data_IF_019457057917
#
_entry.id   IF_019457057917
#
_cell.length_a   1.000
_cell.length_b   1.000
_cell.length_c   1.000
_cell.angle_alpha   90.00
_cell.angle_beta   90.00
_cell.angle_gamma   90.00
#
_symmetry.space_group_name_H-M   'P 1'
#
loop_
_entity.id
_entity.type
_entity.pdbx_description
1 polymer ?
#
# COMPACT_ATOMS: atom_id res chain seq x y z
N UNK A 1 -32.30 -47.03 -14.00
CA UNK A 1 -32.81 -46.69 -12.58
C UNK A 1 -31.56 -46.01 -12.13
N UNK A 2 -31.87 -44.56 -11.74
CA UNK A 2 -30.75 -43.75 -11.53
C UNK A 2 -30.84 -43.73 -10.28
N UNK A 3 -29.80 -43.94 -9.41
CA UNK A 3 -29.86 -43.51 -7.64
C UNK A 3 -29.29 -42.28 -7.60
N UNK A 4 -30.29 -41.26 -7.60
CA UNK A 4 -29.75 -39.94 -6.92
C UNK A 4 -29.76 -39.71 -5.74
N UNK A 5 -28.74 -40.16 -4.36
CA UNK A 5 -28.56 -39.71 -3.21
C UNK A 5 -26.95 -40.02 -2.56
N UNK A 6 -26.68 -38.64 -2.83
CA UNK A 6 -25.59 -38.89 -1.68
C UNK A 6 -24.52 -37.99 -1.82
N UNK A 7 -25.22 -36.39 -2.31
CA UNK A 7 -23.95 -35.44 -1.99
C UNK A 7 -23.84 -35.13 -0.12
N UNK A 8 -22.89 -34.83 -0.25
CA UNK A 8 -22.21 -34.49 1.07
C UNK A 8 -22.49 -33.11 1.01
N UNK A 9 -22.62 -32.36 1.91
CA UNK A 9 -23.39 -31.37 2.45
C UNK A 9 -21.83 -31.26 3.33
N UNK A 10 -21.11 -30.27 3.11
CA UNK A 10 -19.75 -29.50 3.76
C UNK A 10 -18.59 -29.17 3.24
N UNK A 11 -18.42 -29.09 2.07
CA UNK A 11 -17.05 -28.08 2.22
C UNK A 11 -17.42 -27.06 2.13
N UNK A 12 -15.94 -26.34 3.41
CA UNK A 12 -15.54 -24.67 3.73
C UNK A 12 -14.62 -24.52 2.63
N UNK A 13 -15.35 -23.31 2.31
CA UNK A 13 -14.98 -22.50 1.02
C UNK A 13 -13.25 -22.36 1.10
N UNK A 14 -12.20 -23.16 0.71
CA UNK A 14 -11.12 -23.34 0.58
C UNK A 14 -10.67 -23.67 -1.11
N UNK A 15 -11.04 -22.83 -2.31
CA UNK A 15 -10.56 -22.77 -3.04
C UNK A 15 -10.31 -21.54 -3.55
N UNK A 16 -9.09 -20.55 -3.52
CA UNK A 16 -8.62 -19.82 -4.28
C UNK A 16 -6.94 -20.07 -4.47
N UNK A 17 -6.92 -21.31 -5.30
CA UNK A 17 -5.53 -21.58 -6.31
C UNK A 17 -5.74 -21.29 -7.12
N UNK A 18 -5.42 -20.39 -7.73
CA UNK A 18 -5.47 -19.87 -9.46
C UNK A 18 -4.54 -20.99 -10.10
N UNK A 19 -5.29 -22.01 -10.91
CA UNK A 19 -4.75 -22.83 -11.70
C UNK A 19 -4.49 -21.86 -12.83
N UNK A 20 -2.88 -22.10 -12.81
CA UNK A 20 -2.08 -21.10 -13.99
C UNK A 20 -1.42 -22.03 -14.30
N UNK A 21 -1.59 -23.12 -15.56
CA UNK A 21 -0.89 -24.22 -16.39
C UNK A 21 0.44 -24.84 -15.63
N UNK A 22 -0.08 -26.19 -16.20
CA UNK A 22 1.26 -27.36 -15.96
C UNK A 22 1.32 -27.49 -14.52
N UNK A 23 0.74 -28.40 -14.10
CA UNK A 23 1.24 -29.66 -13.36
C UNK A 23 1.49 -29.89 -11.87
N UNK A 24 1.73 -28.26 -11.41
CA UNK A 24 2.30 -28.04 -9.45
C UNK A 24 1.77 -26.97 -9.13
N UNK A 25 0.77 -27.27 -8.40
CA UNK A 25 0.32 -25.61 -7.24
C UNK A 25 1.15 -24.98 -7.29
N UNK A 26 1.97 -24.19 -7.99
CA UNK A 26 2.65 -22.96 -7.34
C UNK A 26 1.66 -22.09 -6.38
N UNK A 27 2.49 -22.38 -5.40
CA UNK A 27 2.17 -21.80 -4.05
C UNK A 27 2.02 -19.94 -4.14
N UNK A 28 1.06 -19.47 -3.89
CA UNK A 28 1.34 -18.24 -3.60
C UNK A 28 1.94 -17.39 -3.15
N UNK A 29 2.91 -17.01 -4.49
CA UNK A 29 4.06 -16.48 -3.68
C UNK A 29 3.47 -15.00 -2.88
N UNK A 30 4.22 -14.76 -2.16
CA UNK A 30 3.84 -13.61 -1.05
C UNK A 30 2.52 -13.06 -0.97
N UNK A 31 2.05 -14.17 -0.68
CA UNK A 31 0.12 -14.07 -0.38
C UNK A 31 0.29 -12.65 0.71
N UNK A 32 0.65 -12.68 1.94
CA UNK A 32 0.29 -11.18 2.32
C UNK A 32 0.37 -10.48 1.95
N UNK A 33 1.69 -9.48 1.59
CA UNK A 33 1.76 -8.72 0.94
C UNK A 33 0.83 -8.31 0.01
N UNK A 34 0.86 -9.25 -1.13
CA UNK A 34 -0.26 -9.73 -2.46
C UNK A 34 -1.63 -9.11 -1.89
N UNK A 35 -2.49 -9.33 -1.10
CA UNK A 35 -3.24 -9.15 0.15
C UNK A 35 -3.78 -7.49 -0.31
N UNK A 36 -2.46 -6.35 0.02
CA UNK A 36 -2.08 -5.28 0.49
C UNK A 36 -2.13 -4.32 -0.94
N UNK A 37 -2.07 -5.08 -2.23
CA UNK A 37 -1.49 -4.69 -3.38
C UNK A 37 -3.23 -3.67 -3.58
N UNK A 38 -4.16 -4.54 -3.38
CA UNK A 38 -5.32 -3.61 -3.99
C UNK A 38 -5.78 -2.29 -3.13
N UNK A 39 -5.87 -2.42 -1.85
CA UNK A 39 -5.82 -1.09 -1.50
C UNK A 39 -4.94 -0.06 -1.55
N UNK A 40 -3.79 -0.54 -1.68
CA UNK A 40 -2.62 0.52 -1.61
C UNK A 40 -3.05 1.20 -3.51
N UNK A 41 -3.25 0.43 -4.26
CA UNK A 41 -3.04 0.94 -5.48
C UNK A 41 -4.88 1.62 -6.13
N UNK A 42 -6.07 1.07 -5.33
CA UNK A 42 -7.04 1.76 -4.78
C UNK A 42 -6.82 3.02 -4.50
N UNK A 43 -6.09 3.36 -3.31
CA UNK A 43 -6.16 4.64 -3.09
C UNK A 43 -5.27 5.15 -3.52
N UNK A 44 -4.02 5.03 -4.63
CA UNK A 44 -3.18 5.85 -5.54
C UNK A 44 -4.02 6.20 -6.84
N UNK A 45 -5.15 5.62 -7.09
CA UNK A 45 -5.48 5.46 -8.42
C UNK A 45 -7.31 6.82 -7.57
N UNK A 46 -7.11 6.85 -6.49
CA UNK A 46 -8.16 7.61 -5.96
C UNK A 46 -6.79 8.86 -5.81
N UNK A 47 -6.23 9.50 -5.46
CA UNK A 47 -5.52 10.36 -5.12
C UNK A 47 -5.07 11.28 -6.87
N UNK A 48 -4.37 10.15 -7.30
CA UNK A 48 -4.55 10.43 -8.74
C UNK A 48 -5.35 11.17 -9.43
N UNK A 49 -6.62 10.75 -9.43
CA UNK A 49 -7.80 11.41 -10.45
C UNK A 49 -8.56 12.46 -9.41
N UNK A 50 -7.89 12.70 -8.07
CA UNK A 50 -8.24 13.86 -7.28
C UNK A 50 -6.97 14.98 -7.64
N UNK A 51 -5.78 14.61 -8.32
CA UNK A 51 -5.20 15.68 -8.97
C UNK A 51 -6.04 15.96 -10.42
N UNK A 52 -6.38 15.04 -11.24
CA UNK A 52 -6.90 15.32 -12.02
C UNK A 52 -7.59 16.61 -12.19
N UNK A 53 -8.77 16.16 -11.09
CA UNK A 53 -9.92 17.31 -10.95
C UNK A 53 -9.81 18.39 -11.29
N UNK A 54 -8.55 18.49 -9.79
CA UNK A 54 -8.19 20.06 -9.69
C UNK A 54 -7.41 20.69 -10.95
N UNK A 55 -6.83 19.78 -11.94
CA UNK A 55 -6.24 20.23 -12.52
C UNK A 55 -7.84 20.61 -14.27
N UNK A 56 -8.37 19.66 -13.90
CA UNK A 56 -9.57 20.25 -15.25
C UNK A 56 -10.27 21.59 -14.55
N UNK A 57 -10.32 21.70 -13.24
CA UNK A 57 -11.05 22.99 -12.56
C UNK A 57 -10.62 23.88 -12.77
N UNK A 58 -9.41 23.87 -12.45
CA UNK A 58 -8.51 25.20 -13.07
C UNK A 58 -7.87 25.73 -14.20
N UNK A 59 -8.08 25.05 -15.13
CA UNK A 59 -7.46 24.79 -16.65
C UNK A 59 -6.07 24.71 -16.34
N UNK A 60 -5.21 24.33 -15.37
CA UNK A 60 -3.88 23.91 -15.39
C UNK A 60 -3.63 22.61 -15.81
N UNK A 61 -3.46 22.09 -16.80
CA UNK A 61 -3.14 21.22 -17.26
C UNK A 61 -1.90 20.40 -17.21
N UNK A 62 -0.68 21.46 -17.04
CA UNK A 62 0.40 21.01 -16.41
C UNK A 62 0.97 22.26 -15.36
N UNK A 63 1.95 21.60 -14.58
CA UNK A 63 2.54 22.50 -13.38
C UNK A 63 1.93 22.00 -12.03
N UNK A 64 2.24 22.51 -11.03
CA UNK A 64 2.33 22.25 -9.50
C UNK A 64 1.08 23.46 -8.54
N UNK A 65 1.03 24.52 -9.40
CA UNK A 65 0.15 25.28 -8.86
C UNK A 65 -0.92 25.90 -9.54
N UNK A 66 -2.48 26.40 -9.43
CA UNK A 66 -3.63 26.28 -10.33
C UNK A 66 -3.00 28.22 -10.16
N UNK A 67 -2.78 28.72 -8.97
CA UNK A 67 -2.54 30.01 -8.53
C UNK A 67 -1.72 30.06 -8.15
N UNK A 68 -0.30 30.77 -8.85
CA UNK A 68 0.69 31.20 -8.25
C UNK A 68 0.65 32.24 -6.65
N UNK A 69 -0.38 33.23 -6.96
CA UNK A 69 -0.64 33.80 -5.30
C UNK A 69 -0.93 32.62 -4.25
N UNK A 70 -1.35 31.85 -4.43
CA UNK A 70 -1.58 30.73 -3.24
C UNK A 70 -0.49 29.71 -2.58
N UNK A 71 0.50 30.13 -3.81
CA UNK A 71 1.69 29.00 -3.10
C UNK A 71 1.33 27.67 -2.70
N UNK A 72 2.04 27.67 -1.13
CA UNK A 72 1.51 26.21 -0.60
C UNK A 72 -0.02 25.56 0.44
N UNK A 73 -0.82 26.66 -0.27
CA UNK A 73 -2.38 26.55 0.24
C UNK A 73 -2.81 26.24 -1.16
N UNK A 74 -2.02 26.48 -2.07
CA UNK A 74 -2.90 25.96 -3.67
C UNK A 74 -3.41 24.75 -3.68
N UNK A 75 -4.76 24.21 -3.87
CA UNK A 75 -4.82 22.61 -3.69
C UNK A 75 -4.39 21.74 -4.55
N UNK A 76 -4.36 22.19 -5.62
CA UNK A 76 -3.47 21.33 -6.82
C UNK A 76 -1.67 21.14 -6.51
N UNK A 77 -1.15 22.05 -5.55
CA UNK A 77 0.28 21.67 -4.87
C UNK A 77 0.08 20.63 -3.68
N UNK A 78 -0.85 21.30 -2.95
CA UNK A 78 -1.26 20.13 -1.77
C UNK A 78 -1.46 18.76 -2.19
N UNK A 79 -1.96 18.61 -3.39
CA UNK A 79 -2.87 17.40 -3.71
C UNK A 79 -1.51 16.43 -4.50
N UNK A 80 -0.54 17.10 -5.36
CA UNK A 80 0.43 16.51 -5.79
C UNK A 80 1.28 16.14 -4.43
N UNK A 81 1.41 17.34 -3.72
CA UNK A 81 2.29 16.65 -2.75
C UNK A 81 1.78 15.22 -2.11
N UNK A 82 0.79 15.34 -1.58
CA UNK A 82 0.29 13.99 -1.46
C UNK A 82 0.36 12.75 -1.82
N UNK A 83 0.17 12.94 -3.26
CA UNK A 83 0.73 11.55 -4.42
C UNK A 83 1.85 11.23 -4.53
N UNK A 84 2.73 12.57 -4.58
CA UNK A 84 4.21 12.12 -4.61
C UNK A 84 4.99 12.11 -3.39
N UNK A 85 4.48 12.07 -1.80
CA UNK A 85 4.83 11.29 -0.97
C UNK A 85 4.84 9.96 -0.74
N UNK A 86 3.13 9.37 -0.96
CA UNK A 86 2.72 8.10 -1.52
C UNK A 86 3.47 7.37 -2.34
N UNK A 87 3.58 7.74 -3.82
CA UNK A 87 4.51 7.18 -4.50
C UNK A 87 6.09 7.10 -3.95
N UNK A 88 7.16 7.77 -3.28
CA UNK A 88 7.90 7.51 -2.72
C UNK A 88 8.51 6.09 -2.12
N UNK A 89 7.42 6.20 -1.72
CA UNK A 89 7.56 5.70 -0.37
C UNK A 89 6.76 3.83 0.10
N UNK A 90 5.59 4.25 -0.39
CA UNK A 90 5.07 3.21 -0.66
C UNK A 90 5.32 1.73 -1.42
N UNK A 91 6.10 2.40 -2.60
CA UNK A 91 6.80 1.12 -3.16
C UNK A 91 8.13 0.17 -2.69
N UNK A 92 8.75 1.48 -2.25
CA UNK A 92 9.59 0.71 -1.44
C UNK A 92 9.28 0.15 -0.33
N UNK A 93 8.43 0.47 0.62
CA UNK A 93 7.76 -0.75 1.47
C UNK A 93 7.24 -1.85 1.20
N UNK A 94 6.46 -1.63 -0.34
CA UNK A 94 6.11 -3.30 -0.60
C UNK A 94 6.96 -3.90 -0.86
N UNK A 95 8.33 -3.37 -1.41
CA UNK A 95 9.29 -4.26 -2.03
C UNK A 95 9.76 -5.13 -1.02
N UNK A 96 10.30 -4.30 0.34
CA UNK A 96 10.71 -4.86 1.20
C UNK A 96 9.86 -5.74 1.87
N UNK A 97 8.81 -5.44 2.59
CA UNK A 97 8.01 -6.33 2.67
C UNK A 97 7.66 -7.32 2.28
N UNK A 98 7.75 -7.82 0.09
CA UNK A 98 7.59 -9.21 -0.50
C UNK A 98 8.85 -9.51 0.02
N UNK A 99 10.21 -8.96 -0.69
CA UNK A 99 11.41 -9.32 0.67
C UNK A 99 11.19 -10.34 1.26
N UNK A 100 10.68 -9.42 2.54
CA UNK A 100 10.69 -10.68 4.26
C UNK A 100 10.01 -11.73 3.56
N UNK A 101 8.85 -11.59 3.37
CA UNK A 101 7.90 -12.71 3.05
C UNK A 101 8.30 -13.99 1.97
N UNK A 102 9.03 -13.59 1.23
CA UNK A 102 9.75 -14.64 0.24
C UNK A 102 11.09 -14.96 1.24
N UNK A 103 11.62 -14.16 2.44
CA UNK A 103 12.29 -14.81 3.27
C UNK A 103 11.83 -15.59 4.44
N UNK A 104 10.63 -15.63 4.38
CA UNK A 104 9.96 -16.37 5.44
C UNK A 104 9.79 -15.83 6.68
N UNK A 105 9.35 -14.53 6.39
CA UNK A 105 8.74 -13.67 7.43
C UNK A 105 7.10 -14.06 8.05
N UNK A 106 7.29 -13.89 8.75
CA UNK A 106 5.81 -13.97 9.18
C UNK A 106 4.44 -13.00 8.70
N UNK A 107 3.14 -13.76 7.95
CA UNK A 107 2.00 -13.27 7.27
C UNK A 107 1.45 -12.18 8.57
N UNK A 108 1.37 -12.86 9.52
CA UNK A 108 0.64 -11.88 10.40
C UNK A 108 1.16 -10.67 10.88
N UNK A 109 2.55 -10.72 10.89
CA UNK A 109 3.19 -9.85 11.06
C UNK A 109 3.52 -8.81 9.73
N UNK A 110 3.55 -9.01 8.46
CA UNK A 110 3.55 -8.91 7.39
C UNK A 110 2.05 -7.97 6.99
N UNK A 111 0.89 -8.56 7.29
CA UNK A 111 -0.16 -8.16 7.02
C UNK A 111 -0.86 -6.95 8.11
N UNK A 112 -0.29 -6.58 9.57
CA UNK A 112 -0.52 -5.75 10.55
C UNK A 112 0.52 -4.71 9.88
N UNK A 113 1.93 -4.70 9.62
CA UNK A 113 2.62 -4.04 9.11
C UNK A 113 2.44 -3.32 7.93
N UNK A 114 1.58 -3.82 7.37
CA UNK A 114 1.21 -3.36 5.98
C UNK A 114 -0.32 -2.26 5.91
N UNK A 115 -1.22 -3.13 6.99
CA UNK A 115 -2.64 -2.30 7.18
C UNK A 115 -1.82 -0.93 8.24
N UNK A 116 -1.00 -0.95 9.28
CA UNK A 116 -0.13 -0.22 9.78
C UNK A 116 0.23 0.85 9.02
N UNK A 117 0.78 0.41 7.66
CA UNK A 117 1.70 1.85 6.80
C UNK A 117 0.22 2.15 6.16
N UNK A 118 -0.35 1.95 5.83
CA UNK A 118 -1.97 2.09 4.97
C UNK A 118 -3.03 3.18 5.61
N UNK A 119 -3.03 3.12 7.09
CA UNK A 119 -3.52 3.82 8.20
C UNK A 119 -2.68 4.79 8.05
N UNK A 120 -1.21 4.82 8.43
CA UNK A 120 -0.05 5.96 8.29
C UNK A 120 -0.86 6.89 7.15
N UNK A 121 -0.72 5.86 5.77
CA UNK A 121 -0.43 6.65 4.47
C UNK A 121 -1.86 7.69 4.43
N UNK A 122 -2.81 7.10 4.61
CA UNK A 122 -4.24 8.45 4.82
C UNK A 122 -4.11 8.85 5.97
N UNK A 123 -3.59 8.98 7.46
CA UNK A 123 -3.42 9.84 8.03
C UNK A 123 -2.89 10.80 7.26
N UNK A 124 -1.91 10.59 6.89
CA UNK A 124 -1.04 11.04 6.41
C UNK A 124 -1.23 12.25 5.40
N UNK A 125 -2.00 12.07 4.37
CA UNK A 125 -2.62 12.56 3.26
C UNK A 125 -4.00 13.56 3.82
N UNK A 126 -4.86 12.70 4.43
CA UNK A 126 -6.13 12.96 4.34
C UNK A 126 -6.35 14.14 5.94
N UNK A 127 -5.74 13.72 6.68
CA UNK A 127 -5.84 13.73 8.27
C UNK A 127 -4.69 15.41 8.17
N UNK A 128 -3.76 15.08 7.70
CA UNK A 128 -2.03 15.58 7.58
C UNK A 128 -1.97 16.85 6.31
N UNK A 129 -1.87 17.11 5.21
CA UNK A 129 -1.50 17.75 3.95
C UNK A 129 -3.08 18.65 3.70
N UNK A 130 -3.92 17.56 4.16
CA UNK A 130 -5.26 17.95 3.27
C UNK A 130 -5.92 18.59 4.96
N UNK A 131 -5.66 18.75 6.09
CA UNK A 131 -6.20 19.27 6.76
C UNK A 131 -5.86 21.03 6.90
N UNK A 132 -6.83 22.33 7.30
CA UNK A 132 -6.19 23.02 7.31
C UNK A 132 -5.14 23.89 7.23
N UNK A 133 -4.18 24.30 6.70
CA UNK A 133 -3.26 24.54 6.09
C UNK A 133 -1.86 23.81 6.14
N UNK A 134 -2.26 22.33 5.89
CA UNK A 134 -1.46 21.52 5.98
C UNK A 134 -0.75 20.98 7.00
N UNK A 135 -1.24 21.91 8.44
CA UNK A 135 -0.65 21.65 9.39
C UNK A 135 -1.42 20.27 10.85
N UNK A 136 -2.44 19.28 9.80
CA UNK A 136 -2.46 18.63 11.01
C UNK A 136 -1.94 17.59 11.10
N UNK A 137 -2.30 16.81 12.60
CA UNK A 137 -1.02 16.01 13.57
C UNK A 137 -0.81 14.98 12.71
N UNK A 138 -1.56 14.79 11.63
CA UNK A 138 -1.52 13.42 10.82
C UNK A 138 -0.22 13.55 9.57
N UNK A 139 0.30 14.57 9.86
CA UNK A 139 1.55 15.26 9.06
C UNK A 139 2.53 14.25 9.49
N UNK A 140 2.98 14.24 10.89
CA UNK A 140 4.21 13.88 11.66
C UNK A 140 4.04 12.84 12.13
N UNK A 141 2.55 12.57 12.51
CA UNK A 141 2.10 10.87 12.96
C UNK A 141 2.21 9.66 11.75
N UNK A 142 1.75 10.23 10.66
CA UNK A 142 1.41 9.35 9.90
C UNK A 142 3.47 9.12 8.60
N UNK A 143 4.21 10.43 9.02
CA UNK A 143 5.86 10.58 8.62
C UNK A 143 6.34 9.45 9.30
N UNK A 144 6.22 9.49 10.53
CA UNK A 144 7.06 8.86 11.52
C UNK A 144 6.98 7.56 11.64
N UNK A 145 5.11 7.50 11.51
CA UNK A 145 4.76 5.92 11.57
C UNK A 145 4.67 5.05 10.54
N UNK A 146 5.18 5.82 9.12
CA UNK A 146 5.89 5.43 7.82
C UNK A 146 7.24 4.32 7.89
N UNK A 147 8.27 5.29 8.51
CA UNK A 147 9.39 5.17 8.75
C UNK A 147 9.77 3.99 9.54
N UNK A 148 8.76 4.09 11.09
CA UNK A 148 9.10 2.77 11.86
C UNK A 148 8.70 1.75 11.26
N UNK A 149 7.92 1.66 10.23
CA UNK A 149 7.18 0.54 9.80
C UNK A 149 8.17 0.13 8.45
N UNK A 150 8.77 0.88 7.71
CA UNK A 150 9.99 0.54 6.84
C UNK A 150 11.20 0.18 7.82
N UNK A 151 11.78 0.94 8.57
CA UNK A 151 12.52 0.17 10.09
C UNK A 151 12.54 -0.85 10.36
N UNK A 152 11.16 -1.04 10.54
CA UNK A 152 11.11 -2.70 11.04
C UNK A 152 10.49 -3.86 10.36
N UNK A 153 10.15 -3.32 9.39
CA UNK A 153 9.96 -4.14 7.77
C UNK A 153 11.73 -4.97 7.48
N UNK A 154 12.51 -3.64 7.25
CA UNK A 154 14.01 -3.77 6.76
C UNK A 154 14.76 -4.29 8.05
N UNK A 155 14.52 -4.23 8.96
CA UNK A 155 15.33 -4.97 10.27
C UNK A 155 14.97 -6.15 10.28
N UNK A 156 13.41 -6.67 10.13
CA UNK A 156 13.41 -7.78 10.37
C UNK A 156 13.85 -8.57 8.89
N UNK A 157 13.90 -7.95 7.75
CA UNK A 157 14.38 -8.84 7.05
C UNK A 157 16.11 -9.10 6.75
N UNK A 158 16.57 -8.20 7.21
CA UNK A 158 18.09 -7.86 7.70
C UNK A 158 18.30 -8.92 8.51
N UNK A 159 17.43 -9.03 9.76
CA UNK A 159 17.46 -10.64 10.49
C UNK A 159 17.47 -11.95 9.88
N UNK A 160 16.37 -11.83 8.91
CA UNK A 160 16.04 -13.09 8.22
C UNK A 160 17.33 -13.86 7.60
N UNK A 161 17.73 -13.13 6.54
CA UNK A 161 18.83 -12.40 6.09
C UNK A 161 20.59 -12.66 6.56
N UNK A 162 20.64 -12.84 7.83
CA UNK A 162 22.13 -12.58 8.92
C UNK A 162 22.84 -13.18 8.82
N UNK A 163 22.78 -14.46 8.03
CA UNK A 163 23.90 -15.96 8.05
C UNK A 163 24.15 -15.05 6.49
N UNK A 164 23.78 -14.97 5.48
CA UNK A 164 24.43 -14.31 4.29
C UNK A 164 25.21 -12.79 4.46
N UNK A 165 25.17 -12.15 5.60
CA UNK A 165 26.35 -11.08 6.08
C UNK A 165 27.66 -11.67 6.49
N UNK A 166 27.83 -12.72 6.55
CA UNK A 166 29.25 -13.56 6.70
C UNK A 166 30.32 -13.01 5.31
N UNK A 167 30.76 -11.80 5.44
CA UNK A 167 32.18 -11.81 4.37
C UNK A 167 33.20 -11.80 5.51
#
# INVERSE_FOLDING_TARGET
MVNYLSTPVGEPIRKMATKVGLGVPMPLLAPATATWALPFAAYYVFLQNRITFHRVQSNTLMGDTADATKGTKDSLYVASRAQLNFAENVPLVLAVALLAELNGANRTYINSALGALFAFRIGHAEFGLLAQDSKGPGRIVGFYGTQAVLASLAGYTAYLIKDYWQI
#
